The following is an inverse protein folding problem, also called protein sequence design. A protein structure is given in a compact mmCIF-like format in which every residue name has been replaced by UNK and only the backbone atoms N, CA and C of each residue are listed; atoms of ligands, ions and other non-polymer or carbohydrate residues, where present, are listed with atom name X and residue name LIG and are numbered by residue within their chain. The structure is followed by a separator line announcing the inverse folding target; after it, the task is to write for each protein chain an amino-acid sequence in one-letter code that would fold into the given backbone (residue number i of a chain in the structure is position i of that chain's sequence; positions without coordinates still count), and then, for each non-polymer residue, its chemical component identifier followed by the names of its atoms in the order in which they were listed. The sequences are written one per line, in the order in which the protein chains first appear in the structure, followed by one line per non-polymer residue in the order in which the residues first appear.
data_IF_781221188124
#
_entry.id   IF_781221188124
#
_cell.length_a   1.000
_cell.length_b   1.000
_cell.length_c   1.000
_cell.angle_alpha   90.00
_cell.angle_beta   90.00
_cell.angle_gamma   90.00
#
_symmetry.space_group_name_H-M   'P 1'
#
loop_
_entity.id
_entity.type
_entity.pdbx_description
1 polymer ?
#
# COMPACT_ATOMS: atom_id res chain seq x y z
N UNK A 1 3.09 -13.22 -66.08
CA UNK A 1 2.72 -12.97 -64.83
C UNK A 1 3.00 -13.88 -63.67
N UNK A 2 3.83 -13.22 -62.44
CA UNK A 2 4.37 -13.85 -61.38
C UNK A 2 3.61 -12.58 -60.24
N UNK A 3 3.17 -13.62 -58.88
CA UNK A 3 2.56 -12.53 -58.33
C UNK A 3 2.66 -11.51 -57.19
N UNK A 4 2.08 -10.66 -57.35
CA UNK A 4 2.39 -9.40 -56.24
C UNK A 4 2.57 -10.27 -54.87
N UNK A 5 3.26 -10.72 -54.02
CA UNK A 5 3.23 -10.75 -52.51
C UNK A 5 2.85 -9.30 -52.25
N UNK A 6 1.90 -9.24 -51.61
CA UNK A 6 1.16 -8.42 -50.65
C UNK A 6 2.17 -8.56 -49.44
N UNK A 7 3.41 -7.77 -49.45
CA UNK A 7 3.72 -7.44 -47.63
C UNK A 7 2.52 -6.81 -47.03
N UNK A 8 1.95 -7.01 -45.71
CA UNK A 8 1.41 -6.30 -44.72
C UNK A 8 2.22 -5.46 -44.52
N UNK A 9 1.87 -4.27 -44.12
CA UNK A 9 2.98 -3.21 -43.14
C UNK A 9 3.38 -3.73 -41.42
N UNK A 10 4.26 -3.69 -41.72
CA UNK A 10 4.84 -4.27 -40.31
C UNK A 10 4.37 -2.79 -38.98
N UNK A 11 3.49 -3.32 -38.12
CA UNK A 11 2.90 -2.14 -37.38
C UNK A 11 3.66 -1.17 -37.11
N UNK A 12 3.95 0.06 -37.72
CA UNK A 12 4.61 1.24 -36.93
C UNK A 12 4.56 1.77 -35.31
N UNK A 13 5.64 1.53 -35.16
CA UNK A 13 6.13 1.63 -33.88
C UNK A 13 5.58 3.29 -33.35
N UNK A 14 4.36 3.92 -32.56
CA UNK A 14 4.47 5.34 -32.54
C UNK A 14 5.82 5.21 -32.08
N UNK A 15 6.78 6.29 -32.61
CA UNK A 15 7.88 7.05 -32.31
C UNK A 15 7.54 7.91 -30.90
N UNK A 16 9.04 7.46 -30.10
CA UNK A 16 9.15 7.70 -28.91
C UNK A 16 8.83 9.36 -28.41
N UNK A 17 8.33 9.60 -27.79
CA UNK A 17 7.98 11.34 -27.48
C UNK A 17 8.81 11.47 -26.26
N UNK A 18 9.64 12.41 -26.97
CA UNK A 18 10.91 13.33 -26.04
C UNK A 18 10.10 14.40 -25.36
N UNK A 19 10.29 13.80 -24.17
CA UNK A 19 10.44 15.47 -22.72
C UNK A 19 11.72 15.56 -21.84
N UNK A 20 11.68 16.97 -22.19
CA UNK A 20 13.05 17.76 -21.85
C UNK A 20 12.18 18.84 -20.61
N UNK A 21 12.56 17.43 -19.08
CA UNK A 21 12.43 18.54 -17.93
C UNK A 21 13.60 17.92 -16.77
N UNK A 22 13.50 18.86 -15.82
CA UNK A 22 15.12 19.08 -14.62
C UNK A 22 16.10 19.10 -15.55
N UNK A 23 16.57 19.56 -16.94
CA UNK A 23 17.83 19.24 -17.42
C UNK A 23 18.15 18.23 -18.19
N UNK A 24 16.83 16.95 -17.95
CA UNK A 24 16.88 16.19 -18.71
C UNK A 24 16.35 15.74 -20.15
N UNK A 25 16.78 14.70 -21.08
CA UNK A 25 16.10 14.57 -22.18
C UNK A 25 15.75 13.17 -22.19
N UNK A 26 14.12 13.00 -21.59
CA UNK A 26 13.75 11.20 -21.68
C UNK A 26 12.71 10.86 -23.04
N UNK A 27 13.16 9.86 -23.71
CA UNK A 27 12.35 8.86 -24.74
C UNK A 27 11.34 8.46 -23.76
N UNK A 28 10.34 8.85 -23.54
CA UNK A 28 8.96 7.92 -23.53
C UNK A 28 8.79 7.30 -24.75
N UNK A 29 9.44 5.63 -24.29
CA UNK A 29 9.14 4.71 -25.46
C UNK A 29 7.15 4.00 -25.14
N UNK A 30 6.90 3.83 -26.73
CA UNK A 30 5.37 3.47 -26.71
C UNK A 30 4.41 4.14 -26.11
N UNK A 31 4.69 5.68 -26.23
CA UNK A 31 3.51 6.56 -25.32
C UNK A 31 1.95 6.55 -25.42
N UNK A 32 1.99 5.93 -26.39
CA UNK A 32 0.33 5.15 -26.73
C UNK A 32 -0.16 3.91 -26.03
N UNK A 33 0.40 3.26 -25.74
CA UNK A 33 -0.05 2.32 -24.52
C UNK A 33 -0.59 2.51 -23.48
N UNK A 34 -1.80 1.73 -24.00
CA UNK A 34 -2.93 1.94 -22.74
C UNK A 34 -2.33 1.32 -21.38
N UNK A 35 -2.66 1.62 -20.45
CA UNK A 35 -2.28 1.67 -18.87
C UNK A 35 -4.10 1.28 -18.13
N UNK A 36 -4.99 1.83 -18.86
CA UNK A 36 -6.25 2.03 -17.90
C UNK A 36 -7.54 1.65 -19.18
N UNK A 37 -7.85 0.33 -19.40
CA UNK A 37 -8.85 0.29 -20.70
C UNK A 37 -9.78 1.03 -20.31
N UNK A 38 -10.66 1.23 -18.83
CA UNK A 38 -11.80 1.86 -19.06
C UNK A 38 -11.55 3.23 -19.82
N UNK A 39 -10.88 4.12 -18.85
CA UNK A 39 -10.74 5.19 -19.26
C UNK A 39 -9.83 5.65 -20.43
N UNK A 40 -9.27 4.84 -21.02
CA UNK A 40 -8.54 4.62 -22.35
C UNK A 40 -7.02 5.99 -21.91
N UNK A 41 -6.50 5.77 -20.68
CA UNK A 41 -5.45 6.44 -20.24
C UNK A 41 -4.21 5.52 -20.54
N UNK A 42 -3.27 6.24 -21.13
CA UNK A 42 -1.99 5.75 -21.96
C UNK A 42 -1.09 6.36 -21.10
N UNK A 43 0.22 5.46 -21.31
CA UNK A 43 1.31 5.71 -20.67
C UNK A 43 1.77 7.65 -20.91
N UNK A 44 1.56 7.97 -21.83
CA UNK A 44 1.54 9.21 -22.21
C UNK A 44 0.93 9.94 -20.82
N UNK A 45 -0.26 9.64 -20.42
CA UNK A 45 -1.19 10.16 -20.12
C UNK A 45 -1.01 10.43 -17.77
N UNK A 46 0.16 9.07 -17.72
CA UNK A 46 0.31 8.86 -16.39
C UNK A 46 1.80 9.61 -16.95
N UNK A 47 2.29 10.15 -17.29
CA UNK A 47 4.00 10.70 -17.35
C UNK A 47 2.95 12.30 -17.23
N UNK A 48 2.20 12.85 -18.26
CA UNK A 48 1.75 14.27 -18.01
C UNK A 48 1.19 14.45 -16.75
N UNK A 49 0.25 13.41 -16.10
CA UNK A 49 0.14 13.81 -14.49
C UNK A 49 1.48 13.85 -13.78
N UNK A 50 2.03 13.34 -13.82
CA UNK A 50 3.38 13.05 -12.94
C UNK A 50 3.88 14.56 -12.84
N UNK A 51 3.83 15.13 -14.10
CA UNK A 51 4.59 16.62 -14.93
C UNK A 51 3.84 17.58 -13.85
N UNK A 52 2.59 17.25 -13.66
CA UNK A 52 1.69 18.43 -13.37
C UNK A 52 1.75 18.42 -11.97
N UNK A 53 2.02 17.10 -11.22
CA UNK A 53 2.11 17.37 -9.19
C UNK A 53 3.31 17.09 -9.13
N UNK A 54 4.43 17.29 -9.92
CA UNK A 54 5.38 16.94 -9.11
C UNK A 54 5.78 17.63 -8.33
N UNK A 55 5.69 18.59 -7.84
CA UNK A 55 5.87 19.24 -6.53
C UNK A 55 5.66 18.51 -5.27
N UNK A 56 4.15 18.10 -5.38
CA UNK A 56 3.16 17.54 -4.50
C UNK A 56 3.98 15.83 -4.63
N UNK A 57 4.37 15.05 -5.86
CA UNK A 57 4.49 13.73 -5.29
C UNK A 57 6.06 13.71 -4.86
N UNK A 58 6.94 14.43 -5.43
CA UNK A 58 7.78 14.59 -4.61
C UNK A 58 7.60 14.75 -3.28
N UNK A 59 6.75 15.84 -2.39
CA UNK A 59 7.20 16.03 -1.11
C UNK A 59 6.61 14.71 -0.64
N UNK A 60 5.77 13.76 -1.01
CA UNK A 60 5.21 12.51 -0.70
C UNK A 60 6.61 11.23 -1.28
N UNK A 61 7.14 11.42 -1.91
CA UNK A 61 7.74 10.30 -2.79
C UNK A 61 9.29 10.47 -2.28
N UNK A 62 10.05 11.91 -2.37
CA UNK A 62 11.14 12.44 -2.89
C UNK A 62 12.11 12.38 -1.87
N UNK A 63 12.97 11.93 -2.49
CA UNK A 63 14.27 11.94 -1.12
C UNK A 63 14.05 10.35 -0.55
N UNK A 64 14.28 9.66 -1.00
CA UNK A 64 13.29 8.25 0.06
C UNK A 64 13.39 6.91 -0.99
N UNK A 65 14.29 5.92 -0.08
CA UNK A 65 14.20 4.71 -0.90
C UNK A 65 12.66 4.41 -1.13
N UNK A 66 12.40 4.29 -2.38
CA UNK A 66 10.66 3.71 -3.10
C UNK A 66 10.99 2.18 -3.75
N UNK A 67 10.08 1.70 -3.04
CA UNK A 67 9.68 0.46 -3.89
C UNK A 67 8.60 0.81 -4.59
N UNK A 68 8.64 0.42 -5.93
CA UNK A 68 8.31 0.37 -6.96
C UNK A 68 7.17 -0.74 -7.37
N UNK A 69 5.72 -0.30 -8.28
CA UNK A 69 4.69 -1.00 -8.50
C UNK A 69 4.54 -0.92 -9.83
N UNK A 70 4.60 -1.71 -10.69
CA UNK A 70 4.90 -1.68 -12.66
C UNK A 70 3.65 -2.25 -12.74
N UNK A 71 3.55 -2.10 -13.77
CA UNK A 71 2.15 -2.07 -14.84
C UNK A 71 2.79 -2.81 -16.32
N UNK A 72 3.65 -3.00 -16.42
CA UNK A 72 4.23 -2.86 -17.45
C UNK A 72 3.21 -3.10 -19.33
N UNK A 73 1.87 -3.91 -18.92
CA UNK A 73 1.42 -4.55 -19.88
C UNK A 73 -0.17 -3.52 -19.27
N UNK A 74 -0.27 -2.56 -18.19
CA UNK A 74 -1.41 -2.02 -17.98
C UNK A 74 -2.14 -3.09 -16.71
N UNK A 75 -3.49 -2.07 -15.65
CA UNK A 75 -3.92 -2.64 -14.45
C UNK A 75 -4.19 -4.25 -15.05
N UNK A 76 -4.95 -4.40 -16.06
CA UNK A 76 -5.35 -6.00 -16.63
C UNK A 76 -4.40 -6.79 -17.20
N UNK A 77 -3.20 -6.70 -16.67
CA UNK A 77 -1.72 -7.33 -16.89
C UNK A 77 -1.01 -7.93 -15.36
N UNK A 78 -0.15 -8.93 -15.59
CA UNK A 78 0.35 -8.84 -14.61
C UNK A 78 1.60 -7.59 -14.19
N UNK A 79 1.24 -7.50 -12.48
CA UNK A 79 2.26 -6.50 -12.49
C UNK A 79 3.43 -6.91 -10.98
N UNK A 80 4.36 -6.46 -11.23
CA UNK A 80 5.20 -6.77 -10.13
C UNK A 80 5.83 -5.67 -9.10
N UNK A 81 6.13 -5.59 -8.02
CA UNK A 81 6.91 -5.28 -6.90
C UNK A 81 8.33 -5.03 -7.13
N UNK A 82 9.05 -3.90 -7.33
CA UNK A 82 10.25 -3.63 -7.50
C UNK A 82 11.66 -2.62 -6.76
N UNK A 83 12.14 -3.12 -5.87
CA UNK A 83 12.56 -3.33 -4.68
C UNK A 83 14.04 -2.57 -5.41
N UNK A 84 14.50 -3.70 -5.78
CA UNK A 84 16.10 -3.21 -6.10
C UNK A 84 15.64 -2.45 -7.60
N UNK A 85 16.35 -1.13 -7.80
CA UNK A 85 16.65 -0.67 -9.33
C UNK A 85 16.99 -1.53 -10.13
N UNK A 86 16.13 -1.17 -11.51
CA UNK A 86 16.70 -1.55 -12.75
C UNK A 86 18.60 -1.41 -13.13
N UNK A 87 19.44 -2.42 -13.06
CA UNK A 87 20.47 -1.99 -13.51
C UNK A 87 21.01 -1.47 -14.77
N UNK A 88 19.78 -1.32 -15.83
CA UNK A 88 19.82 -0.37 -16.69
C UNK A 88 18.74 0.97 -16.12
N UNK A 89 19.36 1.88 -16.30
CA UNK A 89 18.93 2.83 -15.43
C UNK A 89 20.00 4.48 -15.65
N UNK A 90 19.43 5.50 -16.20
CA UNK A 90 20.27 7.02 -16.16
C UNK A 90 20.86 7.27 -15.36
N UNK A 91 22.20 7.50 -15.60
CA UNK A 91 22.92 7.47 -14.27
C UNK A 91 22.86 8.83 -13.32
N UNK A 92 21.57 9.53 -13.48
CA UNK A 92 21.46 10.52 -12.87
C UNK A 92 20.23 10.40 -12.25
N UNK A 93 19.62 9.22 -12.11
CA UNK A 93 18.87 8.31 -11.43
C UNK A 93 19.27 7.65 -9.97
N UNK A 94 19.44 8.90 -8.87
CA UNK A 94 19.99 7.93 -7.69
C UNK A 94 19.25 6.96 -6.83
N UNK A 95 20.20 6.11 -5.94
CA UNK A 95 19.79 4.98 -5.60
C UNK A 95 20.17 5.17 -3.96
N UNK A 96 19.49 4.44 -2.61
CA UNK A 96 20.86 4.41 -1.90
C UNK A 96 20.39 2.63 -1.65
N UNK A 97 21.52 2.15 -0.76
CA UNK A 97 21.40 0.95 -0.50
C UNK A 97 20.52 0.87 1.14
N UNK A 98 18.99 0.02 1.13
CA UNK A 98 18.63 0.09 2.33
C UNK A 98 18.65 -1.92 2.69
N UNK A 99 18.59 -2.20 4.04
CA UNK A 99 18.75 -3.12 4.64
C UNK A 99 17.44 -3.71 5.48
N UNK A 100 17.34 -4.79 4.94
CA UNK A 100 15.44 -5.46 5.16
C UNK A 100 15.51 -5.96 6.37
N UNK A 101 14.30 -6.32 7.27
CA UNK A 101 14.78 -7.45 8.58
C UNK A 101 14.87 -8.57 8.37
N UNK A 102 15.20 -9.15 7.12
CA UNK A 102 15.52 -10.60 6.44
C UNK A 102 17.14 -10.39 6.76
N UNK A 103 17.91 -9.05 7.20
CA UNK A 103 19.12 -9.33 7.12
C UNK A 103 19.92 -8.94 5.25
N UNK A 104 18.70 -8.75 4.23
CA UNK A 104 19.53 -8.65 3.20
C UNK A 104 19.32 -7.51 2.61
N UNK A 105 20.05 -6.93 1.63
CA UNK A 105 19.95 -5.49 1.26
C UNK A 105 19.87 -5.04 -0.25
N UNK A 106 19.15 -3.95 -0.42
CA UNK A 106 18.46 -4.07 -1.81
C UNK A 106 18.98 -2.31 -2.05
N UNK A 107 20.22 -1.93 -3.46
CA UNK A 107 19.99 -0.63 -3.84
C UNK A 107 18.42 0.06 -4.44
N UNK A 108 17.53 1.03 -3.49
CA UNK A 108 15.86 1.14 -4.00
C UNK A 108 16.36 2.62 -4.71
N UNK A 109 15.43 3.05 -5.48
CA UNK A 109 15.19 4.30 -6.40
C UNK A 109 14.96 5.57 -5.30
N UNK A 110 15.45 6.80 -5.56
CA UNK A 110 15.42 7.60 -4.82
C UNK A 110 14.74 8.65 -5.70
N UNK A 111 13.44 9.68 -5.96
CA UNK A 111 13.17 10.28 -7.07
C UNK A 111 13.59 11.22 -6.28
N UNK A 112 13.93 12.36 -7.23
CA UNK A 112 14.51 13.99 -6.69
C UNK A 112 14.38 14.85 -7.38
N UNK A 113 13.09 15.00 -8.50
CA UNK A 113 12.75 15.76 -9.37
C UNK A 113 11.79 15.38 -10.55
N UNK A 114 11.48 16.01 -11.22
CA UNK A 114 10.01 15.80 -11.88
C UNK A 114 11.02 14.66 -13.24
N UNK A 115 12.05 14.58 -13.83
CA UNK A 115 12.82 14.03 -14.41
C UNK A 115 12.55 12.88 -14.13
N UNK A 116 12.76 11.92 -12.35
CA UNK A 116 12.62 10.98 -12.05
C UNK A 116 11.59 10.56 -12.03
N UNK A 117 10.69 11.07 -11.58
CA UNK A 117 8.92 10.76 -11.83
C UNK A 117 8.58 10.38 -13.43
N UNK A 118 9.11 11.56 -14.57
CA UNK A 118 8.68 11.09 -15.92
C UNK A 118 9.54 9.88 -16.02
N UNK A 119 11.00 9.36 -15.47
CA UNK A 119 11.40 8.31 -16.12
C UNK A 119 10.71 6.84 -14.90
N UNK A 120 9.77 6.54 -14.16
CA UNK A 120 9.08 5.88 -13.20
C UNK A 120 7.91 6.11 -14.33
N UNK A 121 7.49 6.90 -14.45
CA UNK A 121 6.01 6.72 -15.18
C UNK A 121 6.66 6.14 -16.05
N UNK A 122 7.45 6.13 -17.24
CA UNK A 122 7.59 5.59 -18.53
C UNK A 122 8.30 4.28 -18.39
N UNK A 123 8.86 3.78 -17.10
CA UNK A 123 8.93 2.17 -16.68
C UNK A 123 7.61 1.90 -16.70
N UNK A 124 6.11 2.44 -16.49
CA UNK A 124 4.70 1.94 -16.13
C UNK A 124 4.77 1.71 -14.66
N UNK A 125 5.10 2.22 -13.87
CA UNK A 125 5.08 2.62 -12.43
C UNK A 125 4.17 3.60 -11.72
N UNK A 126 3.14 2.69 -12.11
CA UNK A 126 1.79 3.87 -11.35
C UNK A 126 1.71 3.68 -10.27
N UNK A 127 2.48 3.17 -8.88
CA UNK A 127 2.27 3.16 -7.44
C UNK A 127 3.79 3.42 -6.99
N UNK A 128 4.19 4.67 -6.67
CA UNK A 128 5.32 5.26 -5.64
C UNK A 128 5.06 4.25 -4.43
N UNK A 129 6.14 3.79 -3.35
CA UNK A 129 5.67 3.30 -2.35
C UNK A 129 6.66 3.46 -1.78
N UNK A 130 7.44 4.55 -0.87
CA UNK A 130 8.49 5.64 -0.40
C UNK A 130 8.22 4.77 0.90
N UNK A 131 9.81 4.49 1.59
CA UNK A 131 10.19 3.62 2.71
C UNK A 131 10.16 5.59 3.78
N UNK A 132 9.34 5.15 4.86
CA UNK A 132 8.86 6.33 6.32
C UNK A 132 10.57 7.12 6.55
N UNK A 133 11.62 6.75 5.90
CA UNK A 133 12.77 7.41 5.95
C UNK A 133 13.69 7.86 5.11
N UNK A 134 14.08 9.13 5.18
CA UNK A 134 14.99 9.62 4.41
C UNK A 134 16.59 9.13 3.89
N UNK A 135 17.41 9.29 2.42
CA UNK A 135 18.59 9.11 2.30
C UNK A 135 19.49 9.03 3.01
N UNK A 136 19.70 10.23 3.94
CA UNK A 136 20.17 10.25 4.84
C UNK A 136 20.46 9.76 6.65
N UNK A 137 19.15 9.21 6.31
CA UNK A 137 19.16 8.46 7.92
C UNK A 137 17.94 7.18 7.69
N UNK A 138 18.55 6.05 7.26
CA UNK A 138 17.27 5.00 7.10
C UNK A 138 17.13 4.29 8.39
N UNK A 139 17.26 4.49 9.73
CA UNK A 139 17.22 3.46 10.70
C UNK A 139 16.04 4.49 11.62
N UNK A 140 15.73 5.78 11.60
CA UNK A 140 15.09 6.57 12.34
C UNK A 140 14.49 7.29 11.19
N UNK A 141 12.71 6.61 11.21
CA UNK A 141 11.94 7.27 10.45
C UNK A 141 11.67 8.83 10.50
N UNK A 142 11.03 9.42 9.64
CA UNK A 142 10.37 10.74 9.93
C UNK A 142 8.79 10.68 9.96
N UNK A 143 7.99 10.00 9.54
CA UNK A 143 7.20 9.59 9.32
C UNK A 143 6.01 8.82 10.11
N UNK A 144 5.05 8.98 11.19
CA UNK A 144 4.08 7.93 11.70
C UNK A 144 3.06 7.62 10.71
N UNK A 145 2.31 6.62 10.23
CA UNK A 145 1.53 6.34 9.16
C UNK A 145 0.25 5.44 10.00
N UNK A 146 -0.72 6.48 10.24
CA UNK A 146 -2.34 5.91 10.19
C UNK A 146 -3.01 5.53 9.35
N UNK A 147 -2.70 3.97 9.33
CA UNK A 147 -3.79 3.19 7.56
C UNK A 147 -5.09 3.04 8.46
N UNK A 148 -6.17 3.16 7.51
CA UNK A 148 -7.45 3.21 7.95
C UNK A 148 -8.28 2.27 6.56
N UNK A 149 -8.12 1.03 7.58
CA UNK A 149 -8.09 -0.09 5.93
C UNK A 149 -9.79 -0.86 6.58
N UNK A 150 -10.69 -0.58 6.15
CA UNK A 150 -12.46 -1.11 6.45
C UNK A 150 -12.22 -2.20 5.98
N UNK A 151 -12.99 -2.95 7.03
CA UNK A 151 -13.26 -4.57 6.40
C UNK A 151 -14.02 -4.67 5.51
N UNK A 152 -14.64 -6.40 4.91
CA UNK A 152 -15.54 -6.15 4.44
C UNK A 152 -17.39 -5.47 4.89
N UNK A 153 -17.84 -4.90 3.91
CA UNK A 153 -19.14 -4.45 4.57
C UNK A 153 -19.35 -2.74 4.66
N UNK A 154 -17.92 -2.23 5.55
CA UNK A 154 -17.61 -1.34 5.91
C UNK A 154 -18.22 -0.08 4.92
N UNK A 155 -18.92 1.06 5.36
CA UNK A 155 -19.19 2.04 3.95
C UNK A 155 -18.28 3.28 3.95
N UNK A 156 -17.91 3.87 3.13
CA UNK A 156 -17.05 4.81 3.25
C UNK A 156 -17.37 6.27 4.31
N UNK A 157 -18.16 6.50 4.50
CA UNK A 157 -18.77 7.45 5.56
C UNK A 157 -18.26 6.88 6.89
N UNK A 158 -18.31 5.96 7.41
CA UNK A 158 -17.98 5.14 8.44
C UNK A 158 -15.88 5.16 8.61
N UNK A 159 -15.42 5.15 7.19
CA UNK A 159 -14.45 5.82 7.25
C UNK A 159 -13.98 7.12 7.26
N UNK A 160 -14.81 8.39 7.15
CA UNK A 160 -14.43 9.63 7.43
C UNK A 160 -14.77 9.63 8.78
N UNK A 161 -15.90 9.24 9.47
CA UNK A 161 -15.66 8.89 11.01
C UNK A 161 -14.94 8.46 11.82
N UNK A 162 -13.97 7.52 11.63
CA UNK A 162 -12.89 7.32 12.10
C UNK A 162 -11.40 8.35 11.50
N UNK A 163 -11.56 8.46 10.64
CA UNK A 163 -10.53 9.49 10.20
C UNK A 163 -10.95 11.07 10.82
N UNK A 164 -12.15 11.29 11.90
CA UNK A 164 -11.78 12.45 12.83
C UNK A 164 -11.81 12.34 14.34
N UNK A 165 -12.41 10.98 14.37
CA UNK A 165 -11.49 10.60 15.89
C UNK A 165 -9.88 10.53 15.83
N UNK A 166 -9.36 9.75 14.63
CA UNK A 166 -7.81 9.91 14.36
C UNK A 166 -7.09 11.72 14.39
N UNK A 167 -7.87 12.37 13.86
CA UNK A 167 -7.35 13.85 13.71
C UNK A 167 -7.80 14.43 15.36
N UNK A 168 -8.81 14.34 15.67
CA UNK A 168 -8.86 14.33 17.48
C UNK A 168 -7.86 13.91 18.42
N UNK A 169 -7.56 12.71 18.26
CA UNK A 169 -6.77 11.94 18.95
C UNK A 169 -5.63 12.50 18.80
N UNK A 170 -4.66 12.48 17.19
CA UNK A 170 -3.45 13.14 16.96
C UNK A 170 -3.28 14.18 17.89
N UNK A 171 -4.03 15.32 17.71
CA UNK A 171 -3.85 16.75 18.29
C UNK A 171 -4.12 16.77 19.90
N UNK A 172 -4.88 15.66 20.48
CA UNK A 172 -4.63 15.86 21.53
C UNK A 172 -3.00 15.08 22.31
N UNK A 173 -2.53 14.44 21.72
CA UNK A 173 -1.00 13.93 21.92
C UNK A 173 0.19 15.09 20.78
N UNK A 174 -0.45 16.39 20.42
CA UNK A 174 0.35 17.25 20.48
C UNK A 174 1.11 17.27 18.84
N UNK A 175 0.42 16.11 18.23
CA UNK A 175 0.39 15.47 16.68
C UNK A 175 -0.32 16.38 15.66
N UNK A 176 0.50 16.44 14.47
CA UNK A 176 -0.39 17.23 13.55
C UNK A 176 -0.81 16.39 11.99
N UNK A 177 -1.61 15.50 11.90
CA UNK A 177 -2.18 14.50 10.70
C UNK A 177 -2.24 15.16 9.14
N UNK A 178 -1.99 14.81 8.68
CA UNK A 178 -2.28 15.03 7.23
C UNK A 178 -2.61 14.03 6.24
N UNK A 179 -4.05 14.63 5.71
CA UNK A 179 -4.97 13.01 5.49
C UNK A 179 -5.02 13.73 3.95
N UNK A 180 -5.32 11.63 3.51
CA UNK A 180 -5.00 11.43 2.22
C UNK A 180 -6.02 10.35 1.81
N UNK A 181 -6.73 10.23 0.59
CA UNK A 181 -7.18 8.77 0.58
C UNK A 181 -6.26 7.94 0.40
N UNK A 182 -6.35 6.44 0.65
CA UNK A 182 -5.67 5.61 -0.59
C UNK A 182 -5.59 5.68 -1.79
N UNK A 183 -7.00 6.11 -2.46
CA UNK A 183 -7.03 5.87 -3.65
C UNK A 183 -7.47 4.05 -4.30
N UNK A 184 -8.10 3.80 -2.84
CA UNK A 184 -8.73 2.36 -2.81
C UNK A 184 -9.74 2.20 -2.19
N UNK A 185 -9.67 1.79 -0.88
CA UNK A 185 -10.71 1.51 -0.16
C UNK A 185 -11.04 2.46 1.23
N UNK A 186 -9.22 2.46 1.56
CA UNK A 186 -9.00 3.22 2.99
C UNK A 186 -8.78 5.05 3.05
N UNK A 187 -8.22 5.11 3.85
CA UNK A 187 -7.50 6.43 3.97
C UNK A 187 -6.45 6.37 4.96
N UNK A 188 -5.54 7.35 4.28
CA UNK A 188 -4.19 7.23 5.34
C UNK A 188 -4.00 8.50 5.89
N UNK A 189 -3.84 8.85 7.20
CA UNK A 189 -2.93 9.90 7.81
C UNK A 189 -1.98 10.25 8.37
N UNK A 190 -0.98 10.75 7.35
CA UNK A 190 0.25 10.89 7.70
C UNK A 190 0.76 11.65 8.48
N UNK A 191 1.83 11.46 9.53
CA UNK A 191 2.01 12.57 10.42
C UNK A 191 3.64 12.99 10.44
N UNK A 192 4.18 14.03 10.18
CA UNK A 192 5.70 14.39 10.17
C UNK A 192 6.32 14.57 12.15
N UNK A 193 7.40 13.55 11.98
CA UNK A 193 7.71 13.41 13.39
C UNK A 193 9.17 13.58 13.39
N UNK A 194 9.90 13.95 14.60
CA UNK A 194 11.62 14.28 14.73
C UNK A 194 12.26 12.62 14.59
N UNK A 195 13.27 12.78 13.72
CA UNK A 195 13.98 11.68 13.46
C UNK A 195 14.42 11.12 14.40
N UNK A 196 14.41 10.72 15.59
CA UNK A 196 14.99 10.05 16.67
C UNK A 196 14.76 8.75 17.05
N UNK A 197 13.68 8.41 16.71
CA UNK A 197 12.95 7.02 17.44
C UNK A 197 12.85 6.00 16.12
N UNK A 198 13.47 4.48 16.67
CA UNK A 198 13.28 3.49 15.74
C UNK A 198 11.98 3.18 14.86
N UNK A 199 12.28 1.89 13.63
CA UNK A 199 11.16 1.70 13.68
C UNK A 199 10.20 0.85 14.76
N UNK A 200 10.86 -0.09 15.59
CA UNK A 200 10.03 -0.39 16.52
C UNK A 200 9.19 0.75 17.58
N UNK A 201 9.88 1.59 18.25
CA UNK A 201 9.53 3.04 18.44
C UNK A 201 8.44 3.31 17.88
N UNK A 202 8.35 3.83 16.49
CA UNK A 202 7.62 4.42 15.90
C UNK A 202 5.83 3.37 15.54
N UNK A 203 6.40 1.67 15.58
CA UNK A 203 4.98 1.08 15.51
C UNK A 203 4.58 1.08 16.44
N UNK A 204 5.29 0.77 18.27
CA UNK A 204 4.74 0.92 19.03
C UNK A 204 3.48 2.20 19.63
N UNK A 205 4.27 3.18 19.24
CA UNK A 205 3.32 4.44 19.23
C UNK A 205 1.69 4.44 18.71
N UNK A 206 2.43 4.10 17.32
CA UNK A 206 1.28 3.39 16.55
C UNK A 206 0.24 2.52 17.13
N UNK A 207 1.09 1.90 17.76
CA UNK A 207 0.23 1.06 18.49
C UNK A 207 -0.92 1.27 19.49
N UNK A 208 -0.20 2.23 20.11
CA UNK A 208 -0.85 2.55 21.58
C UNK A 208 -1.92 3.67 20.79
N UNK A 209 -1.52 4.63 19.63
CA UNK A 209 -2.55 5.62 18.75
C UNK A 209 -4.13 4.86 18.16
N UNK A 210 -3.55 3.46 17.76
CA UNK A 210 -4.76 2.76 17.21
C UNK A 210 -5.78 2.22 18.49
N UNK A 211 -5.08 1.63 19.61
CA UNK A 211 -5.73 0.95 20.55
C UNK A 211 -6.86 2.76 21.37
N UNK A 212 -6.13 3.60 21.75
CA UNK A 212 -6.98 4.92 21.98
C UNK A 212 -8.17 5.38 20.78
N UNK A 213 -7.72 5.60 19.49
CA UNK A 213 -8.83 5.48 18.29
C UNK A 213 -10.10 4.05 18.75
N UNK A 214 -9.83 3.13 19.09
CA UNK A 214 -10.48 1.93 19.07
C UNK A 214 -12.03 1.84 20.50
N UNK A 215 -10.59 2.90 21.07
CA UNK A 215 -11.35 3.10 23.04
C UNK A 215 -12.45 3.92 22.48
N UNK A 216 -12.12 5.10 21.73
CA UNK A 216 -12.95 6.36 21.71
C UNK A 216 -14.42 5.79 20.47
N UNK A 217 -14.04 4.80 19.93
CA UNK A 217 -14.85 4.38 18.63
C UNK A 217 -15.33 3.18 18.56
N UNK A 218 -15.47 2.16 19.81
CA UNK A 218 -15.38 0.76 20.05
C UNK A 218 -16.31 0.20 19.26
N UNK A 219 -17.30 0.62 17.88
CA UNK A 219 -17.96 -0.06 17.10
C UNK A 219 -17.66 0.30 15.52
N UNK A 220 -16.84 1.55 15.75
CA UNK A 220 -16.35 1.47 14.03
C UNK A 220 -14.56 1.57 13.76
N UNK A 221 -14.02 1.59 14.85
CA UNK A 221 -12.66 1.22 14.64
C UNK A 221 -12.44 0.17 15.66
N UNK A 222 -10.96 -0.62 15.23
CA UNK A 222 -10.54 -1.59 15.89
C UNK A 222 -8.88 -1.71 15.68
N UNK A 223 -7.99 -2.35 16.47
CA UNK A 223 -6.69 -2.86 16.98
C UNK A 223 -6.42 -3.72 16.34
N UNK A 224 -7.53 -4.65 16.25
CA UNK A 224 -7.64 -6.18 16.53
C UNK A 224 -6.57 -6.89 15.38
N UNK A 225 -5.67 -7.68 15.76
CA UNK A 225 -4.81 -8.05 14.19
C UNK A 225 -5.23 -9.11 13.98
N UNK A 226 -5.70 -10.34 14.11
CA UNK A 226 -6.56 -11.15 13.77
C UNK A 226 -7.49 -10.63 12.53
N UNK A 227 -8.22 -10.96 11.15
CA UNK A 227 -9.12 -10.30 10.51
C UNK A 227 -9.93 -11.51 11.21
N UNK A 228 -9.76 -12.69 11.68
CA UNK A 228 -11.51 -12.63 12.31
C UNK A 228 -11.78 -12.20 13.31
N UNK A 229 -11.20 -11.24 14.46
CA UNK A 229 -11.89 -10.73 15.55
C UNK A 229 -11.72 -9.34 14.62
N UNK A 230 -11.65 -8.71 13.53
CA UNK A 230 -11.71 -7.50 12.86
C UNK A 230 -13.16 -6.96 12.98
N UNK A 231 -13.60 -5.96 13.02
CA UNK A 231 -14.76 -5.24 12.76
C UNK A 231 -14.24 -3.94 12.28
N UNK A 232 -15.27 -3.41 12.03
CA UNK A 232 -15.42 -1.56 11.14
C UNK A 232 -14.22 -1.12 10.86
N UNK A 233 -13.50 -0.45 10.68
CA UNK A 233 -11.93 -0.12 10.18
C UNK A 233 -10.97 -0.27 11.12
N UNK A 234 -10.22 -0.79 10.40
CA UNK A 234 -8.93 -1.65 11.20
C UNK A 234 -7.90 -0.17 10.82
N UNK A 235 -7.13 -0.17 12.30
CA UNK A 235 -6.36 0.81 12.35
C UNK A 235 -4.79 0.02 12.47
N UNK A 236 -3.72 0.13 11.13
CA UNK A 236 -3.17 -1.43 10.61
C UNK A 236 -1.77 -0.11 10.87
N UNK A 237 -1.72 -0.46 12.37
CA UNK A 237 -0.83 0.25 13.04
C UNK A 237 0.98 -0.87 12.65
N UNK A 238 0.79 -1.85 12.08
CA UNK A 238 1.96 -2.58 11.43
C UNK A 238 2.39 -1.85 9.80
N UNK A 239 1.91 -0.85 9.38
CA UNK A 239 2.20 -0.29 8.26
C UNK A 239 3.35 0.82 9.04
N UNK A 240 3.72 0.80 10.10
CA UNK A 240 5.24 1.18 10.38
C UNK A 240 6.29 0.57 10.67
N UNK A 241 5.80 -0.86 10.61
CA UNK A 241 7.32 -1.70 10.54
C UNK A 241 8.25 -1.40 9.53
N UNK A 242 9.20 -1.97 10.13
CA UNK A 242 10.38 -1.44 8.69
C UNK A 242 10.03 -2.68 7.36
N UNK A 243 9.97 -2.45 6.52
CA UNK A 243 10.12 -2.97 4.98
C UNK A 243 8.49 -2.53 4.39
N UNK A 244 7.46 -2.36 5.32
CA UNK A 244 6.15 -1.83 4.64
C UNK A 244 6.13 -0.26 4.70
N UNK A 245 5.64 -0.45 3.45
CA UNK A 245 5.15 0.64 2.70
C UNK A 245 3.80 0.99 2.26
N UNK A 246 3.17 2.24 2.03
CA UNK A 246 2.07 2.89 1.56
C UNK A 246 1.96 3.69 0.07
N UNK A 247 1.16 3.45 -0.47
CA UNK A 247 1.19 4.60 -1.32
C UNK A 247 1.31 5.84 -1.25
N UNK A 248 2.34 6.32 -1.99
CA UNK A 248 2.61 7.87 -1.79
C UNK A 248 1.70 8.89 -1.73
N UNK A 249 1.57 9.88 -1.33
CA UNK A 249 0.65 11.50 -1.87
C UNK A 249 0.92 11.23 -3.35
N UNK A 250 -0.24 11.73 -3.69
CA UNK A 250 -0.37 11.58 -5.63
C UNK A 250 0.15 10.22 -6.68
N UNK A 251 0.39 9.44 -5.95
CA UNK A 251 0.36 8.15 -6.37
C UNK A 251 -1.08 7.74 -7.52
N UNK A 252 -1.28 7.29 -8.41
CA UNK A 252 -2.17 6.37 -9.30
C UNK A 252 -2.40 5.07 -8.56
N UNK A 253 -3.28 4.69 -8.60
CA UNK A 253 -3.90 2.94 -8.21
C UNK A 253 -4.42 2.38 -9.42
N UNK A 254 -3.84 1.29 -9.49
CA UNK A 254 -4.37 0.31 -10.11
C UNK A 254 -6.09 0.11 -10.14
N UNK A 255 -6.96 1.04 -9.89
CA UNK A 255 -8.03 0.68 -10.09
C UNK A 255 -8.91 0.99 -11.65
N UNK A 256 -10.46 0.37 -11.94
CA UNK A 256 -10.85 0.71 -13.27
C UNK A 256 -11.12 2.42 -13.61
N UNK A 257 -11.04 3.51 -12.62
CA UNK A 257 -11.00 4.33 -13.16
C UNK A 257 -9.75 5.94 -13.18
N UNK A 258 -8.52 4.92 -12.48
CA UNK A 258 -7.17 5.19 -12.06
C UNK A 258 -7.61 6.69 -11.01
N UNK A 259 -7.67 6.31 -10.12
CA UNK A 259 -7.61 6.96 -9.08
C UNK A 259 -6.32 7.13 -8.43
N UNK A 260 -6.16 8.09 -7.20
CA UNK A 260 -5.18 8.83 -6.70
C UNK A 260 -5.38 8.51 -5.55
N UNK A 261 -4.25 8.26 -4.79
CA UNK A 261 -4.12 8.50 -3.54
C UNK A 261 -3.61 10.36 -3.19
N UNK A 262 -4.81 10.73 -2.75
CA UNK A 262 -5.05 12.35 -3.06
C UNK A 262 -4.73 12.85 -1.40
N UNK A 263 -4.15 13.72 -1.24
CA UNK A 263 -4.24 14.71 -0.28
C UNK A 263 -5.28 15.41 0.00
N UNK A 264 -5.23 15.68 1.19
CA UNK A 264 -6.75 16.57 1.19
C UNK A 264 -6.28 17.60 2.41
N UNK A 265 -7.09 18.97 2.91
CA UNK A 265 -6.78 19.51 3.97
C UNK A 265 -8.50 18.64 4.79
N UNK A 266 -7.90 18.82 6.22
CA UNK A 266 -9.21 18.13 7.19
C UNK A 266 -10.39 18.60 6.86
N UNK A 267 -10.49 20.02 6.03
CA UNK A 267 -11.89 20.52 6.13
C UNK A 267 -12.79 19.91 4.99
N UNK A 268 -11.71 19.32 3.84
CA UNK A 268 -11.97 18.50 2.81
C UNK A 268 -12.41 16.94 3.16
N UNK A 269 -12.15 16.23 4.54
CA UNK A 269 -12.40 15.15 4.73
C UNK A 269 -14.05 14.66 4.89
N UNK A 270 -14.72 15.37 5.15
CA UNK A 270 -16.17 15.07 5.68
C UNK A 270 -16.79 14.72 4.77
N UNK A 271 -16.18 15.31 3.24
CA UNK A 271 -17.01 14.97 2.05
C UNK A 271 -16.39 14.53 1.23
N UNK A 272 -15.27 13.90 1.40
CA UNK A 272 -14.56 13.77 0.03
C UNK A 272 -14.79 12.29 -0.03
N UNK A 273 -15.18 12.16 -1.71
CA UNK A 273 -15.02 11.08 -2.37
C UNK A 273 -14.09 10.56 -2.98
N UNK A 274 -13.91 9.32 -2.97
CA UNK A 274 -12.17 8.28 -3.85
C UNK A 274 -12.36 8.43 -5.32
N UNK A 275 -13.99 8.79 -5.79
CA UNK A 275 -13.73 8.66 -6.68
C UNK A 275 -13.77 10.39 -7.99
N UNK A 276 -13.47 11.18 -6.68
CA UNK A 276 -13.40 12.52 -7.24
C UNK A 276 -11.75 12.83 -7.95
N UNK A 277 -11.18 11.92 -7.43
CA UNK A 277 -9.82 11.88 -7.57
C UNK A 277 -9.25 10.69 -8.68
N UNK A 278 -8.93 11.11 -9.46
CA UNK A 278 -8.16 10.68 -10.58
C UNK A 278 -6.75 11.29 -11.46
N UNK A 279 -6.25 10.37 -12.11
CA UNK A 279 -5.74 10.62 -13.13
C UNK A 279 -5.49 11.85 -13.83
N UNK A 280 -6.94 12.19 -14.45
CA UNK A 280 -7.90 13.16 -14.91
C UNK A 280 -8.14 14.21 -14.09
N UNK A 281 -8.35 13.96 -13.15
CA UNK A 281 -9.16 15.67 -12.14
C UNK A 281 -8.36 15.94 -11.16
N UNK A 282 -7.07 15.21 -10.84
CA UNK A 282 -6.01 15.62 -9.96
C UNK A 282 -5.09 16.78 -10.49
N UNK A 283 -4.51 17.10 -11.87
CA UNK A 283 -4.17 17.81 -12.45
C UNK A 283 -4.92 19.45 -12.10
N UNK A 284 -6.05 19.42 -12.47
CA UNK A 284 -6.72 20.53 -12.66
C UNK A 284 -6.75 21.16 -10.92
N UNK A 285 -6.83 19.89 -10.33
CA UNK A 285 -7.21 20.26 -8.66
C UNK A 285 -6.14 21.18 -8.01
N UNK A 286 -4.63 20.12 -8.16
CA UNK A 286 -3.59 20.69 -8.47
C UNK A 286 -2.78 22.40 -8.38
N UNK A 287 -3.42 22.44 -9.96
CA UNK A 287 -3.54 23.55 -10.30
C UNK A 287 -3.93 24.58 -9.65
N UNK A 288 -5.49 24.47 -9.49
CA UNK A 288 -6.12 25.10 -8.88
C UNK A 288 -6.12 25.11 -6.85
N UNK A 289 -6.09 24.68 -6.46
CA UNK A 289 -5.48 24.49 -4.83
C UNK A 289 -4.11 24.04 -4.19
N UNK A 290 -3.35 24.06 -4.89
CA UNK A 290 -1.94 23.63 -5.00
C UNK A 290 -2.04 22.37 -3.68
N UNK A 291 -0.79 22.44 -3.27
CA UNK A 291 -0.75 20.70 -2.52
C UNK A 291 -1.13 21.21 -1.77
N UNK A 292 -2.15 19.96 -1.17
CA UNK A 292 -2.61 19.87 0.14
C UNK A 292 -1.77 19.59 1.89
N UNK A 293 -0.84 19.03 1.55
CA UNK A 293 0.14 18.56 2.53
C UNK A 293 1.38 19.54 2.36
N UNK A 294 1.49 20.78 1.69
CA UNK A 294 2.58 21.65 1.55
C UNK A 294 3.61 21.59 2.14
N UNK A 295 2.39 22.52 4.09
CA UNK A 295 3.34 22.55 5.10
C UNK A 295 3.84 20.93 6.32
N UNK A 296 3.43 20.27 5.04
CA UNK A 296 3.71 18.54 6.37
C UNK A 296 5.17 18.68 7.02
N UNK A 297 6.04 19.53 6.29
CA UNK A 297 7.15 19.35 6.81
C UNK A 297 7.86 19.93 7.88
N UNK A 298 6.81 21.59 8.22
CA UNK A 298 6.79 22.58 9.33
C UNK A 298 6.90 21.87 10.55
N UNK A 299 5.90 20.94 10.71
CA UNK A 299 4.95 20.38 11.65
C UNK A 299 5.50 18.95 12.22
N UNK A 300 7.36 18.73 12.57
CA UNK A 300 7.49 17.75 13.37
C UNK A 300 7.22 17.37 14.69
N UNK A 301 6.17 16.54 15.03
CA UNK A 301 5.52 16.17 16.42
C UNK A 301 6.49 15.22 16.72
N UNK A 302 6.39 15.48 18.23
CA UNK A 302 7.19 14.27 19.11
C UNK A 302 6.50 13.08 19.24
N UNK A 303 7.12 11.75 19.66
CA UNK A 303 6.31 10.67 19.41
C UNK A 303 6.39 10.07 21.88
N UNK A 304 6.82 11.34 22.60
CA UNK A 304 7.13 10.97 23.37
C UNK A 304 5.90 10.65 24.34
N UNK A 305 4.82 11.69 23.87
CA UNK A 305 3.46 11.33 24.57
C UNK A 305 2.36 9.90 24.29
N UNK A 306 2.94 9.53 22.96
CA UNK A 306 2.38 8.32 22.58
C UNK A 306 3.17 7.53 23.49
N UNK A 307 4.46 7.64 22.97
CA UNK A 307 5.35 6.42 23.99
C UNK A 307 4.70 5.85 25.20
N UNK A 308 4.83 7.00 25.99
CA UNK A 308 4.28 6.82 27.69
C UNK A 308 2.91 6.52 27.67
N UNK A 309 1.63 6.48 26.27
CA UNK A 309 0.76 5.87 26.74
C UNK A 309 0.76 4.30 26.00
N UNK A 310 1.97 3.93 25.66
CA UNK A 310 2.53 2.98 25.13
C UNK A 310 2.48 2.02 26.54
N UNK A 311 3.38 2.80 26.92
CA UNK A 311 4.41 1.85 28.60
C UNK A 311 3.46 2.09 29.24
N UNK A 312 2.01 2.86 29.62
CA UNK A 312 0.54 2.65 30.17
C UNK A 312 -0.44 1.54 29.66
N UNK A 313 -0.27 1.28 28.55
CA UNK A 313 -0.98 -0.38 28.09
C UNK A 313 0.04 -1.05 28.66
N UNK A 314 0.98 -1.46 28.50
CA UNK A 314 2.37 -2.12 29.12
C UNK A 314 1.64 -2.74 30.57
N UNK A 315 1.98 -1.70 31.31
CA UNK A 315 1.53 -2.05 32.79
C UNK A 315 0.09 -2.02 32.98
N UNK A 316 -1.47 -2.02 32.10
CA UNK A 316 -2.36 -2.36 32.02
C UNK A 316 -2.90 -4.14 31.65
N UNK A 317 -1.32 -4.52 31.28
CA UNK A 317 -1.37 -6.11 30.80
C UNK A 317 -1.73 -5.72 29.13
N UNK A 318 -1.95 -4.93 28.39
CA UNK A 318 -2.02 -4.44 27.17
C UNK A 318 -0.89 -4.52 26.65
N UNK A 319 0.24 -5.96 26.49
CA UNK A 319 1.46 -5.70 25.86
C UNK A 319 1.79 -5.21 24.16
N UNK A 320 2.65 -5.70 23.48
CA UNK A 320 2.68 -5.36 22.09
C UNK A 320 1.63 -6.55 21.72
N UNK A 321 1.63 -6.01 20.40
CA UNK A 321 0.75 -6.67 19.11
C UNK A 321 1.75 -7.29 18.61
N UNK A 322 0.86 -8.37 17.63
CA UNK A 322 2.31 -9.71 17.34
C UNK A 322 2.46 -8.78 15.50
N UNK A 323 3.95 -9.47 15.56
CA UNK A 323 4.56 -8.66 14.17
C UNK A 323 4.32 -9.73 13.11
N UNK A 324 4.25 -9.06 11.91
CA UNK A 324 4.09 -9.99 10.35
C UNK A 324 5.40 -11.12 10.95
N UNK A 325 4.76 -12.42 10.50
CA UNK A 325 6.06 -13.62 10.95
C UNK A 325 7.67 -13.59 10.14
N UNK A 326 7.80 -12.61 9.71
CA UNK A 326 9.14 -12.87 9.26
C UNK A 326 9.79 -11.61 10.10
N UNK A 327 9.29 -10.73 11.16
CA UNK A 327 9.80 -9.84 11.98
C UNK A 327 10.73 -10.69 13.21
N UNK A 328 12.08 -10.42 13.85
CA UNK A 328 12.28 -11.01 14.61
C UNK A 328 11.43 -10.75 16.03
N UNK A 329 11.19 -11.88 17.02
CA UNK A 329 10.14 -11.88 17.67
C UNK A 329 10.63 -10.57 19.01
N UNK A 330 9.28 -10.00 19.52
CA UNK A 330 10.02 -9.06 20.34
C UNK A 330 9.31 -9.61 21.88
N UNK A 331 10.20 -8.45 22.74
CA UNK A 331 9.76 -9.15 24.01
C UNK A 331 8.16 -8.72 24.30
N UNK A 332 7.08 -9.60 25.12
CA UNK A 332 5.77 -8.91 25.37
C UNK A 332 5.62 -9.59 23.95
N UNK A 333 6.08 -9.85 22.92
CA UNK A 333 4.94 -9.93 21.91
C UNK A 333 4.29 -11.17 21.86
N UNK A 334 2.67 -11.57 22.00
CA UNK A 334 1.65 -12.87 21.96
C UNK A 334 2.55 -13.29 20.81
N UNK A 335 1.38 -14.76 20.97
CA UNK A 335 1.79 -15.83 19.95
C UNK A 335 1.53 -15.14 18.18
N UNK A 336 2.28 -15.35 17.18
CA UNK A 336 2.02 -14.83 16.10
C UNK A 336 0.74 -15.85 15.49
N UNK A 337 0.15 -16.82 16.20
CA UNK A 337 -0.73 -17.66 15.38
C UNK A 337 -2.28 -16.89 15.72
N UNK A 338 -2.99 -17.31 14.90
CA UNK A 338 -4.39 -17.10 14.95
C UNK A 338 -5.29 -17.97 15.67
N UNK A 339 -6.28 -17.00 16.75
CA UNK A 339 -6.85 -17.71 17.66
C UNK A 339 -7.66 -18.70 17.73
N UNK A 340 -7.93 -18.88 16.34
CA UNK A 340 -8.94 -20.12 15.87
C UNK A 340 -7.71 -21.31 15.66
N UNK A 341 -6.32 -21.02 15.33
CA UNK A 341 -5.53 -22.12 14.84
C UNK A 341 -4.80 -22.49 16.78
N UNK A 342 -4.61 -21.67 17.33
CA UNK A 342 -4.28 -21.74 19.09
C UNK A 342 -4.49 -22.95 19.40
N UNK A 343 -6.14 -22.97 19.31
CA UNK A 343 -6.97 -24.27 20.05
C UNK A 343 -6.57 -24.96 19.18
N UNK A 344 -6.22 -26.21 19.71
CA UNK A 344 -5.68 -27.40 19.46
C UNK A 344 -7.01 -27.61 18.55
N UNK A 345 -7.21 -28.27 17.36
CA UNK A 345 -8.27 -28.66 16.87
C UNK A 345 -8.57 -29.96 17.12
N UNK A 346 -10.01 -29.69 17.86
CA UNK A 346 -10.53 -30.89 18.69
C UNK A 346 -11.09 -32.23 17.91
N UNK A 347 -10.66 -32.09 16.45
CA UNK A 347 -10.45 -33.06 15.44
C UNK A 347 -9.79 -32.97 14.32
N UNK A 348 -8.90 -33.87 13.75
CA UNK A 348 -8.07 -33.44 12.94
C UNK A 348 -8.20 -33.21 11.38
N UNK A 349 -7.55 -32.26 11.11
CA UNK A 349 -7.68 -31.53 9.54
C UNK A 349 -7.07 -32.72 8.46
N UNK A 350 -8.38 -33.32 7.60
CA UNK A 350 -7.68 -33.52 6.05
C UNK A 350 -7.36 -33.02 5.02
N UNK A 351 -6.69 -32.95 4.00
CA UNK A 351 -6.54 -32.27 2.69
C UNK A 351 -7.48 -33.24 2.02
N UNK A 352 -8.32 -32.87 1.35
CA UNK A 352 -9.55 -33.29 0.38
C UNK A 352 -8.93 -32.99 -0.89
N UNK A 353 -8.52 -32.40 -1.21
CA UNK A 353 -8.02 -31.60 -2.78
C UNK A 353 -6.79 -30.82 -3.01
N UNK A 354 -5.67 -30.82 -3.16
CA UNK A 354 -4.87 -29.28 -4.09
C UNK A 354 -5.07 -29.10 -5.25
N UNK A 355 -4.84 -28.09 -5.38
CA UNK A 355 -4.96 -27.24 -7.05
C UNK A 355 -4.22 -25.82 -7.42
N UNK A 356 -3.74 -25.50 -8.47
CA UNK A 356 -3.40 -24.39 -8.50
C UNK A 356 -4.27 -23.04 -8.30
N UNK A 357 -5.61 -23.12 -8.92
CA UNK A 357 -6.83 -22.53 -8.84
C UNK A 357 -7.99 -23.23 -7.67
N UNK A 358 -8.73 -22.23 -7.21
CA UNK A 358 -9.64 -22.18 -6.59
C UNK A 358 -10.52 -23.10 -7.02
N UNK A 359 -11.32 -23.23 -8.33
CA UNK A 359 -12.44 -23.72 -8.62
C UNK A 359 -11.47 -24.99 -9.19
N UNK A 360 -10.28 -25.48 -9.01
CA UNK A 360 -9.95 -26.84 -9.19
C UNK A 360 -9.85 -27.45 -8.39
N UNK A 361 -9.12 -26.57 -6.96
CA UNK A 361 -9.73 -27.40 -5.68
C UNK A 361 -10.82 -27.94 -5.44
N UNK A 362 -12.16 -27.27 -5.79
CA UNK A 362 -13.47 -27.38 -5.41
C UNK A 362 -13.97 -28.48 -6.08
N UNK A 363 -13.40 -28.71 -7.29
CA UNK A 363 -13.84 -29.75 -7.84
C UNK A 363 -13.25 -30.93 -7.77
N UNK A 364 -12.00 -30.52 -7.24
CA UNK A 364 -11.46 -32.03 -6.31
C UNK A 364 -12.15 -32.53 -5.02
N UNK A 365 -13.07 -31.66 -3.96
CA UNK A 365 -13.62 -32.27 -3.22
C UNK A 365 -15.18 -32.48 -3.50
N UNK A 366 -15.69 -32.37 -4.51
CA UNK A 366 -16.66 -32.71 -5.58
C UNK A 366 -16.60 -34.13 -5.62
N UNK A 367 -15.76 -34.26 -6.36
CA UNK A 367 -15.38 -35.83 -6.27
C UNK A 367 -14.91 -36.27 -5.51
N UNK A 368 -14.37 -36.27 -4.24
CA UNK A 368 -14.01 -36.75 -2.89
C UNK A 368 -15.61 -36.85 -2.11
N UNK A 369 -16.55 -36.55 -2.36
CA UNK A 369 -17.94 -36.13 -2.17
C UNK A 369 -18.52 -37.37 -2.87
N UNK A 370 -18.37 -37.56 -3.76
CA UNK A 370 -18.61 -38.78 -4.73
C UNK A 370 -17.93 -40.05 -4.32
N UNK A 371 -17.24 -40.47 -4.00
CA UNK A 371 -16.04 -41.23 -3.32
C UNK A 371 -16.24 -41.28 -1.89
N UNK A 372 -16.76 -41.13 -1.17
CA UNK A 372 -17.27 -40.64 -0.02
C UNK A 372 -18.33 -40.94 0.94
N UNK A 373 -19.50 -41.25 -0.15
CA UNK A 373 -21.19 -40.44 0.20
C UNK A 373 -21.21 -40.80 2.07
N UNK A 374 -20.57 -41.48 2.69
CA UNK A 374 -20.99 -42.19 3.78
C UNK A 374 -20.50 -41.01 5.16
N UNK A 375 -19.13 -40.68 4.81
CA UNK A 375 -18.53 -39.34 5.23
C UNK A 375 -18.92 -38.01 5.03
N UNK A 376 -19.46 -38.04 3.90
CA UNK A 376 -19.88 -36.39 3.19
C UNK A 376 -21.27 -36.29 3.61
N UNK A 377 -22.29 -37.20 4.06
CA UNK A 377 -23.13 -37.22 5.06
C UNK A 377 -23.14 -35.79 6.10
N UNK A 378 -21.59 -35.78 6.84
CA UNK A 378 -21.70 -35.49 7.97
C UNK A 378 -20.97 -33.91 7.40
N UNK A 379 -20.22 -33.84 6.76
CA UNK A 379 -19.96 -32.43 6.55
C UNK A 379 -20.60 -31.41 6.16
N UNK A 380 -20.64 -30.68 7.00
CA UNK A 380 -21.43 -28.97 6.60
C UNK A 380 -20.45 -28.05 6.47
N UNK A 381 -21.20 -27.08 5.86
CA UNK A 381 -20.68 -25.91 4.99
C UNK A 381 -19.61 -25.28 5.70
N UNK A 382 -19.38 -25.35 7.27
CA UNK A 382 -18.65 -25.28 7.84
C UNK A 382 -17.62 -25.90 8.29
N UNK A 383 -17.68 -27.00 8.07
CA UNK A 383 -16.16 -28.04 7.75
C UNK A 383 -15.73 -27.98 7.03
N UNK A 384 -15.80 -26.98 5.75
CA UNK A 384 -14.94 -26.65 4.27
C UNK A 384 -14.19 -25.84 4.64
N UNK A 385 -12.98 -25.86 4.71
CA UNK A 385 -11.88 -24.99 4.50
C UNK A 385 -11.43 -24.96 3.12
N UNK A 386 -11.23 -23.63 2.29
CA UNK A 386 -10.41 -23.29 1.64
C UNK A 386 -9.17 -21.96 1.31
N UNK A 387 -8.35 -22.61 1.44
CA UNK A 387 -6.76 -21.99 1.77
C UNK A 387 -6.16 -21.57 0.50
N UNK A 388 -5.56 -20.71 0.38
CA UNK A 388 -4.81 -20.22 -0.52
C UNK A 388 -3.37 -19.92 -0.01
N UNK A 389 -2.55 -21.20 -0.46
CA UNK A 389 -0.84 -21.17 -0.16
C UNK A 389 -0.19 -20.74 -0.75
N UNK A 390 0.70 -19.81 0.02
CA UNK A 390 1.76 -19.13 -1.54
C UNK A 390 2.97 -20.19 -1.17
N UNK A 391 3.54 -20.27 -2.48
CA UNK A 391 4.50 -21.67 -2.86
C UNK A 391 5.83 -20.42 -3.49
N UNK A 392 6.68 -20.90 -3.98
CA UNK A 392 8.37 -20.52 -4.06
C UNK A 392 8.13 -19.31 -5.36
N UNK A 393 6.72 -19.92 -6.32
CA UNK A 393 6.85 -19.16 -7.42
C UNK A 393 5.71 -18.62 -7.83
N UNK A 394 4.56 -19.47 -7.57
CA UNK A 394 2.75 -18.88 -7.30
C UNK A 394 2.27 -19.45 -6.50
N UNK A 395 1.12 -18.97 -6.58
CA UNK A 395 -0.01 -19.63 -5.41
C UNK A 395 -0.61 -20.67 -5.36
N UNK A 396 -0.58 -21.43 -4.85
CA UNK A 396 -2.34 -22.58 -4.82
C UNK A 396 -3.22 -22.86 -3.71
N UNK A 397 -4.26 -23.42 -3.88
CA UNK A 397 -5.56 -23.46 -3.43
C UNK A 397 -5.36 -25.25 -2.56
N UNK A 398 -5.68 -25.56 -1.50
CA UNK A 398 -6.00 -26.50 -1.03
C UNK A 398 -7.94 -26.47 -0.10
#
# INVERSE_FOLDING_TARGET
MPELRRTVPKRTSAEAELIVVAGHEIAVSNPTKVLFPKPKYTKLDLVRYYLAVAEGALRGAGGRPNVLVRYPNGITGEFFYQKRAPESRPPWIEVVTLRFPSGRTAEEVVPRDAAALVWLANLACLELHPHPVRTDDLDHPDELRVDLDPVPGVKWPQVLAVAEVVRTTLHEFGLTGWPKTSGSRGMHVLVRIERRWTFDEVRRAALALARDVERRAPTLATSKWWKEERHGVFVDYNQNAKDRTVASAYSVRPTPEARVSAPLSWDEVASAEPADFTLATMPTRFAKLGDRHEGIDEAPGSLESLLELSVRHERDGLGDAPWPPHFKKQRGEPPRVQPSRARAAKYPLIEIARAKRKQDALAGLKRWKARHPRAAKFLEPADVLVDSMRGRSSTWTR
#
